data_IF_879350274185
#
_entry.id   IF_879350274185
#
_cell.length_a   1.000
_cell.length_b   1.000
_cell.length_c   1.000
_cell.angle_alpha   90.00
_cell.angle_beta   90.00
_cell.angle_gamma   90.00
#
_symmetry.space_group_name_H-M   'P 1'
#
loop_
_entity.id
_entity.type
_entity.pdbx_description
1 polymer ?
#
# COMPACT_ATOMS: atom_id res chain seq x y z
N UNK A 1 -60.03 -33.38 5.34
CA UNK A 1 -58.83 -32.90 4.44
C UNK A 1 -57.78 -32.50 4.52
N UNK A 2 -56.94 -32.89 5.05
CA UNK A 2 -55.38 -32.26 5.78
C UNK A 2 -54.47 -32.12 4.95
N UNK A 3 -54.34 -31.28 4.07
CA UNK A 3 -52.99 -31.28 3.85
C UNK A 3 -51.36 -30.99 4.15
N UNK A 4 -50.39 -32.18 3.89
CA UNK A 4 -49.51 -32.24 4.72
C UNK A 4 -48.62 -31.13 3.27
N UNK A 5 -47.93 -30.31 4.30
CA UNK A 5 -47.29 -29.68 3.35
C UNK A 5 -45.52 -30.19 3.47
N UNK A 6 -44.98 -30.59 2.26
CA UNK A 6 -43.88 -31.84 2.06
C UNK A 6 -42.50 -30.52 2.36
N UNK A 7 -41.97 -30.64 4.07
CA UNK A 7 -41.02 -30.01 4.41
C UNK A 7 -39.81 -30.45 3.48
N UNK A 8 -39.99 -31.08 2.65
CA UNK A 8 -38.80 -31.51 1.76
C UNK A 8 -38.48 -30.40 0.71
N UNK A 9 -39.72 -29.82 0.24
CA UNK A 9 -39.53 -28.34 -0.82
C UNK A 9 -38.76 -26.94 -0.28
N UNK A 10 -39.10 -26.85 1.11
CA UNK A 10 -38.56 -25.30 2.00
C UNK A 10 -37.39 -25.77 2.16
N UNK A 11 -36.72 -27.32 2.17
CA UNK A 11 -35.06 -26.93 2.29
C UNK A 11 -34.21 -26.56 1.19
N UNK A 12 -34.94 -27.05 0.32
CA UNK A 12 -34.20 -27.15 -0.95
C UNK A 12 -33.90 -25.81 -1.90
N UNK A 13 -35.32 -25.02 -1.50
CA UNK A 13 -35.15 -23.61 -2.00
C UNK A 13 -34.55 -22.72 -0.98
N UNK A 14 -34.40 -23.01 0.17
CA UNK A 14 -33.23 -22.09 1.10
C UNK A 14 -31.54 -22.32 1.00
N UNK A 15 -31.42 -23.94 0.16
CA UNK A 15 -29.89 -23.87 -0.45
C UNK A 15 -29.67 -23.08 -1.75
N UNK A 16 -30.37 -23.31 -2.81
CA UNK A 16 -30.79 -22.33 -3.86
C UNK A 16 -30.30 -21.28 -3.64
N UNK A 17 -30.88 -20.52 -2.76
CA UNK A 17 -31.06 -18.81 -2.47
C UNK A 17 -29.58 -18.48 -1.78
N UNK A 18 -29.28 -19.52 -0.82
CA UNK A 18 -27.90 -19.30 0.06
C UNK A 18 -26.79 -19.31 -1.00
N UNK A 19 -26.82 -20.36 -2.23
CA UNK A 19 -26.10 -20.59 -3.16
C UNK A 19 -25.73 -19.72 -4.42
N UNK A 20 -26.84 -18.77 -4.63
CA UNK A 20 -26.59 -18.05 -5.64
C UNK A 20 -26.14 -16.39 -4.93
N UNK A 21 -26.38 -16.47 -3.64
CA UNK A 21 -26.11 -15.05 -2.77
C UNK A 21 -24.17 -15.06 -2.84
N UNK A 22 -23.92 -16.22 -2.34
CA UNK A 22 -22.50 -16.65 -2.53
C UNK A 22 -21.81 -16.62 -3.41
N UNK A 23 -22.56 -16.95 -4.54
CA UNK A 23 -21.50 -16.75 -5.91
C UNK A 23 -21.98 -15.34 -6.48
N UNK A 24 -22.56 -14.61 -6.24
CA UNK A 24 -23.18 -13.21 -6.89
C UNK A 24 -22.00 -12.26 -5.73
N UNK A 25 -21.55 -12.82 -4.93
CA UNK A 25 -20.88 -12.14 -3.59
C UNK A 25 -19.14 -12.05 -4.07
N UNK A 26 -18.60 -13.42 -4.46
CA UNK A 26 -17.88 -14.19 -4.94
C UNK A 26 -17.19 -13.25 -6.42
N UNK A 27 -18.07 -13.19 -7.06
CA UNK A 27 -18.37 -12.81 -8.82
C UNK A 27 -18.02 -11.32 -8.27
N UNK A 28 -18.42 -10.75 -7.41
CA UNK A 28 -18.19 -8.90 -7.20
C UNK A 28 -17.21 -8.78 -6.50
N UNK A 29 -16.40 -9.35 -5.58
CA UNK A 29 -15.21 -9.34 -4.85
C UNK A 29 -14.07 -9.58 -6.41
N UNK A 30 -14.60 -10.39 -7.15
CA UNK A 30 -13.01 -10.23 -8.18
C UNK A 30 -13.47 -9.40 -9.41
N UNK A 31 -14.71 -8.66 -9.74
CA UNK A 31 -14.50 -7.81 -10.12
C UNK A 31 -13.60 -6.21 -9.61
N UNK A 32 -14.09 -6.27 -8.29
CA UNK A 32 -14.12 -5.31 -7.61
C UNK A 32 -12.16 -4.73 -7.74
N UNK A 33 -11.83 -6.40 -7.02
CA UNK A 33 -10.20 -5.99 -7.31
C UNK A 33 -9.51 -6.51 -8.21
N UNK A 34 -10.42 -6.74 -9.57
CA UNK A 34 -9.78 -6.43 -10.98
C UNK A 34 -9.75 -4.86 -11.32
N UNK A 35 -11.05 -4.78 -11.03
CA UNK A 35 -11.16 -3.17 -11.37
C UNK A 35 -10.40 -2.22 -10.60
N UNK A 36 -9.81 -2.38 -9.25
CA UNK A 36 -8.95 -2.07 -8.67
C UNK A 36 -7.44 -1.93 -9.69
N UNK A 37 -7.01 -3.16 -9.84
CA UNK A 37 -5.70 -2.86 -10.47
C UNK A 37 -5.37 -2.46 -11.81
N UNK A 38 -7.01 -2.26 -12.67
CA UNK A 38 -6.89 -2.08 -14.06
C UNK A 38 -7.05 -0.56 -13.74
N UNK A 39 -7.56 0.02 -12.81
CA UNK A 39 -7.68 1.81 -12.56
C UNK A 39 -6.33 2.07 -12.38
N UNK A 40 -5.49 1.39 -11.19
CA UNK A 40 -3.88 2.12 -10.76
C UNK A 40 -3.61 1.66 -11.95
N UNK A 41 -3.44 0.74 -12.76
CA UNK A 41 -2.24 0.45 -14.10
C UNK A 41 -2.74 1.63 -15.08
N UNK A 42 -3.75 1.92 -15.27
CA UNK A 42 -4.04 2.87 -16.29
C UNK A 42 -4.40 4.63 -16.15
N UNK A 43 -3.58 4.96 -14.99
CA UNK A 43 -3.19 5.80 -14.62
C UNK A 43 -2.34 6.32 -14.16
N UNK A 44 -1.20 7.39 -15.18
CA UNK A 44 -0.09 7.17 -15.10
C UNK A 44 0.41 8.50 -14.67
N UNK A 45 -0.60 9.56 -14.57
CA UNK A 45 -0.06 10.61 -13.76
C UNK A 45 -1.54 11.02 -12.53
N UNK A 46 -0.59 11.15 -11.27
CA UNK A 46 -1.20 11.53 -10.05
C UNK A 46 -1.19 12.34 -8.82
N UNK A 47 -1.90 13.00 -9.20
CA UNK A 47 -2.07 14.05 -7.86
C UNK A 47 -2.52 14.23 -6.38
N UNK A 48 -2.46 14.07 -5.59
CA UNK A 48 -3.07 13.94 -4.30
C UNK A 48 -2.57 14.54 -3.19
N UNK A 49 -3.18 14.71 -2.10
CA UNK A 49 -2.92 14.79 -0.67
C UNK A 49 -3.17 13.60 -0.10
N UNK A 50 -2.17 13.35 0.70
CA UNK A 50 -1.99 12.23 1.84
C UNK A 50 -2.18 12.26 3.31
N UNK A 51 -2.75 11.89 4.08
CA UNK A 51 -2.66 11.46 5.76
C UNK A 51 -2.39 10.20 5.79
N UNK A 52 -1.48 10.36 6.35
CA UNK A 52 -0.28 8.26 7.23
C UNK A 52 -0.01 8.99 8.57
N UNK A 53 -0.87 7.82 9.26
CA UNK A 53 -0.58 7.49 10.55
C UNK A 53 0.15 5.85 10.65
N UNK A 54 1.22 6.09 11.06
CA UNK A 54 1.99 4.30 11.27
C UNK A 54 2.55 4.49 12.50
N UNK A 55 2.31 3.03 13.18
CA UNK A 55 3.00 2.77 14.48
C UNK A 55 4.41 2.07 14.58
N UNK A 56 5.40 3.28 15.00
CA UNK A 56 6.85 2.18 15.04
C UNK A 56 7.08 1.63 16.15
N UNK A 57 8.32 1.15 16.35
CA UNK A 57 8.57 0.11 16.95
C UNK A 57 8.49 0.12 18.70
N UNK A 58 8.36 1.55 19.29
CA UNK A 58 8.17 1.66 20.79
C UNK A 58 6.45 2.05 20.36
N UNK A 59 5.59 1.74 19.72
CA UNK A 59 4.25 1.44 19.93
C UNK A 59 3.28 2.90 19.75
N UNK A 60 4.27 3.62 18.87
CA UNK A 60 3.85 5.25 19.34
C UNK A 60 3.67 5.40 17.67
N UNK A 61 2.52 6.43 17.07
CA UNK A 61 2.16 6.38 15.81
C UNK A 61 2.95 7.45 15.66
N UNK A 62 3.66 7.62 14.56
CA UNK A 62 4.11 9.30 13.41
C UNK A 62 2.64 9.21 12.69
N UNK A 63 2.83 10.81 13.01
CA UNK A 63 1.71 11.52 11.42
C UNK A 63 2.14 11.95 10.42
N UNK A 64 1.78 11.91 9.12
CA UNK A 64 2.63 12.57 8.35
C UNK A 64 1.07 13.03 7.25
N UNK A 65 1.43 14.16 6.89
CA UNK A 65 0.36 14.85 5.86
C UNK A 65 1.61 15.44 5.06
N UNK A 66 1.04 15.08 3.47
CA UNK A 66 1.80 15.60 2.42
C UNK A 66 0.89 15.61 1.54
N UNK A 67 1.19 16.61 0.28
CA UNK A 67 0.92 16.49 -0.92
C UNK A 67 1.78 16.21 -2.00
N UNK A 68 1.40 15.44 -3.01
CA UNK A 68 2.36 14.59 -3.71
C UNK A 68 1.87 14.84 -5.61
N UNK A 69 3.00 14.92 -6.55
CA UNK A 69 2.20 14.52 -7.92
C UNK A 69 3.49 13.46 -7.98
N UNK A 70 3.04 12.82 -9.08
CA UNK A 70 3.51 11.67 -9.78
C UNK A 70 3.12 10.74 -10.97
N UNK A 71 4.00 10.50 -11.65
CA UNK A 71 4.54 10.02 -13.02
C UNK A 71 5.13 8.30 -12.68
N UNK A 72 4.41 7.38 -12.95
CA UNK A 72 4.29 6.05 -12.69
C UNK A 72 5.48 5.20 -13.97
N UNK A 73 5.40 5.77 -15.04
CA UNK A 73 6.06 4.99 -16.03
C UNK A 73 6.64 6.09 -16.79
N UNK A 74 8.30 6.46 -16.83
CA UNK A 74 9.06 6.49 -16.08
C UNK A 74 8.74 7.57 -14.43
N UNK A 75 9.31 6.32 -13.28
CA UNK A 75 8.59 6.55 -11.85
C UNK A 75 9.39 8.01 -11.79
N UNK A 76 7.91 9.26 -11.31
CA UNK A 76 8.84 10.36 -10.91
C UNK A 76 7.61 11.45 -9.86
N UNK A 77 8.16 11.26 -8.74
CA UNK A 77 7.47 11.76 -7.62
C UNK A 77 8.23 13.25 -7.39
N UNK A 78 7.37 13.96 -6.88
CA UNK A 78 7.66 15.36 -5.73
C UNK A 78 6.56 15.12 -4.86
N UNK A 79 7.77 15.37 -3.45
CA UNK A 79 6.30 15.38 -2.42
C UNK A 79 6.56 16.69 -1.58
N UNK A 80 5.87 17.46 -1.21
CA UNK A 80 5.94 18.79 -0.65
C UNK A 80 5.02 18.23 1.12
N UNK A 81 6.14 18.25 1.84
CA UNK A 81 5.49 17.99 3.37
C UNK A 81 4.46 18.85 3.64
N UNK A 82 3.38 18.67 4.47
CA UNK A 82 2.81 19.55 5.68
C UNK A 82 3.37 19.62 6.92
N UNK A 83 3.09 17.97 7.47
CA UNK A 83 3.27 17.47 8.80
C UNK A 83 4.85 16.12 8.46
N UNK A 84 5.30 15.69 8.93
CA UNK A 84 5.72 17.13 11.08
C UNK A 84 6.83 17.66 9.88
N UNK A 85 7.40 18.01 8.87
CA UNK A 85 8.50 18.95 8.68
C UNK A 85 8.07 19.58 7.46
N UNK A 86 7.28 20.86 7.70
CA UNK A 86 6.18 21.69 7.05
C UNK A 86 7.27 22.39 6.01
N UNK A 87 7.01 22.40 4.81
CA UNK A 87 7.71 22.92 3.68
C UNK A 87 8.77 21.88 3.10
N UNK A 88 9.36 20.80 3.86
CA UNK A 88 10.24 19.79 3.36
C UNK A 88 9.96 19.26 2.03
N UNK A 89 11.09 19.29 1.30
CA UNK A 89 10.68 18.97 -0.14
C UNK A 89 11.62 17.48 -0.71
N UNK A 90 10.86 16.59 -1.56
CA UNK A 90 11.29 15.33 -1.49
C UNK A 90 10.88 15.65 -3.81
N UNK A 91 12.06 15.23 -4.60
CA UNK A 91 11.89 14.71 -5.64
C UNK A 91 12.95 13.93 -6.44
N UNK A 92 11.99 12.41 -6.57
CA UNK A 92 12.81 11.22 -7.30
C UNK A 92 12.12 11.07 -8.61
N UNK A 93 13.21 11.17 -9.26
CA UNK A 93 13.24 10.70 -11.07
C UNK A 93 14.07 9.21 -11.34
N UNK A 94 13.35 8.07 -11.56
CA UNK A 94 13.91 7.39 -11.78
C UNK A 94 15.10 7.18 -13.08
N UNK A 95 16.03 6.60 -12.61
CA UNK A 95 17.20 6.59 -13.76
C UNK A 95 18.49 7.71 -13.49
N UNK A 96 17.56 8.95 -12.91
CA UNK A 96 18.22 10.42 -12.87
C UNK A 96 19.20 10.32 -11.61
N UNK A 97 19.90 11.10 -11.14
CA UNK A 97 20.84 11.73 -10.43
C UNK A 97 21.27 10.22 -9.67
N UNK A 98 21.49 9.32 -9.58
CA UNK A 98 22.26 7.99 -9.62
C UNK A 98 21.40 7.03 -8.90
N UNK A 99 19.83 7.84 -9.21
CA UNK A 99 18.54 6.74 -8.42
C UNK A 99 18.63 7.39 -6.98
N UNK A 100 18.96 8.52 -6.70
CA UNK A 100 19.21 9.49 -5.55
C UNK A 100 18.18 10.28 -5.79
N UNK A 101 17.54 10.72 -4.68
CA UNK A 101 16.15 11.22 -4.21
C UNK A 101 17.24 12.89 -3.50
N UNK A 102 16.77 14.31 -4.19
CA UNK A 102 16.77 15.25 -3.88
C UNK A 102 16.22 15.65 -2.57
N UNK A 103 16.02 15.94 -1.50
CA UNK A 103 15.66 16.59 -0.42
C UNK A 103 16.23 18.01 -0.11
N UNK A 104 15.13 19.01 0.32
CA UNK A 104 15.05 20.01 0.82
C UNK A 104 14.40 19.65 2.16
N UNK A 105 15.33 19.66 3.07
CA UNK A 105 14.86 19.51 4.83
C UNK A 105 13.90 20.87 5.09
N UNK A 106 14.01 22.03 4.84
CA UNK A 106 13.15 23.26 4.80
C UNK A 106 13.76 23.49 5.97
N UNK A 107 14.88 23.64 6.62
CA UNK A 107 15.66 23.79 7.98
C UNK A 107 17.32 24.33 7.48
N UNK A 108 17.49 24.93 8.29
CA UNK A 108 19.35 25.84 8.07
C UNK A 108 20.07 24.60 8.28
N UNK A 109 20.84 24.67 7.36
CA UNK A 109 21.08 25.65 6.07
C UNK A 109 20.36 26.25 4.95
N UNK A 110 19.51 25.37 4.82
CA UNK A 110 18.46 25.44 3.40
C UNK A 110 19.15 25.06 2.61
N UNK A 111 19.66 24.05 2.25
CA UNK A 111 20.44 23.11 1.29
C UNK A 111 20.08 21.39 1.20
N UNK A 112 19.26 21.99 -0.44
CA UNK A 112 19.29 20.58 -0.74
C UNK A 112 20.48 19.33 -0.62
N UNK A 113 19.67 18.05 -0.30
CA UNK A 113 20.86 16.84 -0.35
C UNK A 113 20.58 15.96 -1.12
N UNK A 114 21.54 15.05 -1.72
CA UNK A 114 21.27 14.25 -2.56
C UNK A 114 21.74 12.80 -1.96
N UNK A 115 20.41 12.38 -1.54
CA UNK A 115 20.51 11.16 -0.70
C UNK A 115 20.27 9.73 -1.24
N UNK A 116 21.05 8.38 -0.78
CA UNK A 116 20.52 7.52 -2.19
C UNK A 116 18.85 6.73 -1.38
N UNK A 117 17.73 6.53 -2.28
CA UNK A 117 16.90 6.96 -2.00
C UNK A 117 16.10 5.23 -1.05
N UNK A 118 17.50 4.00 -0.83
CA UNK A 118 17.44 2.96 -0.24
C UNK A 118 18.30 3.53 1.18
N UNK A 119 18.47 4.68 1.29
CA UNK A 119 19.18 5.28 2.77
C UNK A 119 17.63 4.69 4.19
N UNK A 120 18.21 4.24 5.26
CA UNK A 120 17.57 3.72 6.16
C UNK A 120 17.00 5.29 6.98
N UNK A 121 17.53 6.58 6.71
CA UNK A 121 17.13 7.67 6.92
C UNK A 121 15.48 8.04 6.97
N UNK A 122 15.83 7.37 5.67
CA UNK A 122 14.17 7.82 4.59
C UNK A 122 13.01 6.87 5.55
N UNK A 123 13.46 5.99 5.76
CA UNK A 123 12.59 5.24 7.23
C UNK A 123 12.28 5.78 8.57
N UNK A 124 12.80 6.88 8.38
CA UNK A 124 12.84 7.33 10.03
C UNK A 124 11.34 8.09 10.57
N UNK A 125 10.93 8.76 9.55
CA UNK A 125 9.62 9.06 9.53
C UNK A 125 8.47 8.55 9.03
N UNK A 126 8.35 7.16 8.66
CA UNK A 126 7.60 6.12 7.68
C UNK A 126 7.98 5.09 7.49
N UNK A 127 6.94 4.35 7.23
CA UNK A 127 7.25 2.47 6.81
C UNK A 127 7.67 2.39 5.30
N UNK A 128 7.70 3.64 4.37
CA UNK A 128 7.91 3.29 2.87
C UNK A 128 8.99 4.13 2.18
N UNK A 129 9.89 3.49 1.38
CA UNK A 129 10.39 4.45 0.96
C UNK A 129 9.93 5.15 -0.37
N UNK A 130 10.47 6.49 -0.76
CA UNK A 130 9.79 7.30 -1.58
C UNK A 130 9.08 6.52 -3.00
N UNK A 131 9.81 5.82 -3.44
CA UNK A 131 9.36 5.00 -4.76
C UNK A 131 8.09 4.02 -4.26
N UNK A 132 7.67 3.49 -3.30
CA UNK A 132 6.62 3.09 -3.08
C UNK A 132 5.44 3.76 -2.86
N UNK A 133 5.51 5.09 -3.03
CA UNK A 133 4.60 6.24 -3.31
C UNK A 133 3.64 5.68 -3.75
N UNK A 134 1.85 6.21 -3.34
CA UNK A 134 1.08 6.23 -4.57
C UNK A 134 0.53 4.70 -4.28
N UNK A 135 -0.28 4.07 -5.41
CA UNK A 135 -1.11 2.81 -5.63
C UNK A 135 -0.51 1.79 -5.93
N UNK A 136 0.45 2.25 -6.66
CA UNK A 136 1.26 1.38 -7.89
C UNK A 136 1.90 -0.15 -6.66
N UNK A 137 1.79 0.63 -5.54
CA UNK A 137 2.54 -1.39 -4.78
C UNK A 137 1.50 -2.02 -4.28
N UNK A 138 -0.14 -1.84 -4.17
CA UNK A 138 -0.84 -2.28 -4.02
C UNK A 138 -1.47 -2.69 -5.17
N UNK A 139 -1.18 -2.47 -6.48
CA UNK A 139 -1.71 -3.13 -7.57
C UNK A 139 -0.72 -4.31 -8.25
N UNK A 140 0.53 -4.14 -7.34
CA UNK A 140 1.64 -5.56 -7.30
C UNK A 140 1.45 -6.35 -6.03
N UNK A 141 0.82 -6.13 -4.99
CA UNK A 141 0.72 -6.56 -3.94
C UNK A 141 -0.86 -7.47 -4.31
N UNK A 142 -1.73 -6.72 -4.95
CA UNK A 142 -3.10 -7.72 -5.50
C UNK A 142 -2.38 -8.95 -6.48
N UNK A 143 -2.02 -8.63 -7.43
CA UNK A 143 -1.25 -9.07 -8.74
C UNK A 143 -0.37 -10.60 -7.99
N UNK A 144 0.16 -10.26 -7.41
CA UNK A 144 1.38 -11.08 -6.61
C UNK A 144 0.43 -12.68 -5.41
N UNK A 145 -0.71 -11.42 -5.25
CA UNK A 145 -1.79 -12.80 -4.05
C UNK A 145 -2.77 -13.48 -4.93
N UNK A 146 -2.88 -12.72 -6.26
CA UNK A 146 -4.24 -13.53 -7.66
C UNK A 146 -2.83 -14.63 -8.24
N UNK A 147 -1.58 -14.08 -8.26
CA UNK A 147 -1.01 -15.05 -8.71
C UNK A 147 -0.56 -16.23 -7.75
N UNK A 148 0.06 -16.08 -6.83
CA UNK A 148 0.29 -17.03 -5.36
C UNK A 148 -1.05 -18.19 -4.85
N UNK A 149 -2.35 -17.86 -5.00
CA UNK A 149 -3.49 -18.26 -4.01
C UNK A 149 -4.72 -18.80 -5.37
N UNK A 150 -4.20 -17.92 -6.46
CA UNK A 150 -5.71 -18.06 -7.52
C UNK A 150 -6.56 -17.58 -7.04
N UNK A 151 -7.87 -18.59 -6.94
CA UNK A 151 -8.76 -18.28 -6.56
C UNK A 151 -9.07 -18.26 -4.89
N UNK A 152 -8.42 -19.10 -4.50
CA UNK A 152 -8.49 -19.21 -2.97
C UNK A 152 -8.07 -17.67 -2.38
N UNK A 153 -7.75 -16.78 -2.71
CA UNK A 153 -7.42 -15.39 -2.43
C UNK A 153 -8.90 -14.92 -2.04
N UNK A 154 -9.72 -15.13 -2.85
CA UNK A 154 -11.11 -14.80 -2.68
C UNK A 154 -11.81 -15.06 -2.24
N UNK A 155 -11.61 -16.09 -1.03
CA UNK A 155 -11.79 -16.86 -0.11
C UNK A 155 -11.51 -15.40 1.00
N UNK A 156 -10.18 -15.01 1.12
CA UNK A 156 -9.81 -14.34 1.99
C UNK A 156 -10.44 -12.60 2.36
N UNK A 157 -11.07 -12.53 1.23
CA UNK A 157 -11.81 -10.99 0.97
C UNK A 157 -13.12 -11.11 1.42
N UNK A 158 -13.44 -10.29 2.37
CA UNK A 158 -14.69 -10.04 2.68
C UNK A 158 -15.34 -8.63 2.10
N UNK A 159 -16.27 -8.50 1.33
CA UNK A 159 -16.87 -7.60 1.31
C UNK A 159 -17.94 -6.83 2.54
N UNK A 160 -17.86 -5.96 2.94
CA UNK A 160 -18.66 -5.48 3.79
C UNK A 160 -20.03 -4.98 3.86
N UNK A 161 -19.95 -4.13 1.96
CA UNK A 161 -20.96 -3.47 1.81
C UNK A 161 -20.20 -2.03 1.38
N UNK A 162 -20.99 -1.03 1.40
CA UNK A 162 -20.75 0.47 0.76
C UNK A 162 -21.73 1.47 1.68
N UNK A 163 -20.16 2.20 1.77
CA UNK A 163 -19.91 3.04 2.70
C UNK A 163 -19.81 4.77 2.37
N UNK A 164 -20.46 5.61 3.11
CA UNK A 164 -19.53 6.70 2.64
C UNK A 164 -18.60 7.12 3.31
N UNK A 165 -17.75 7.28 2.62
CA UNK A 165 -16.75 8.70 3.35
C UNK A 165 -15.81 9.47 2.72
N UNK A 166 -15.99 10.68 3.73
CA UNK A 166 -15.43 11.82 2.40
C UNK A 166 -16.60 12.91 1.45
N UNK A 167 -17.16 12.44 1.78
CA UNK A 167 -18.60 12.34 0.28
C UNK A 167 -18.59 11.73 -0.90
N UNK A 168 -18.30 10.27 -0.44
CA UNK A 168 -17.81 9.36 -1.76
C UNK A 168 -18.26 8.02 -1.00
N UNK A 169 -19.21 8.12 -2.29
CA UNK A 169 -20.15 6.08 -1.99
C UNK A 169 -18.37 5.39 -2.30
N UNK A 170 -18.04 4.37 -1.52
CA UNK A 170 -16.73 3.12 -1.27
C UNK A 170 -17.18 2.11 -0.99
N UNK A 171 -16.61 0.83 -1.75
CA UNK A 171 -17.04 -0.19 -1.51
C UNK A 171 -15.68 -0.72 -0.27
N UNK A 172 -16.28 -0.95 0.68
CA UNK A 172 -15.67 -1.82 1.81
C UNK A 172 -15.28 -2.83 1.49
N UNK A 173 -13.64 -3.14 1.29
CA UNK A 173 -13.38 -4.66 1.80
C UNK A 173 -12.18 -4.90 2.97
N UNK A 174 -12.58 -6.06 3.75
CA UNK A 174 -11.52 -6.62 4.38
C UNK A 174 -11.22 -7.72 4.18
N UNK A 175 -9.77 -7.77 3.96
CA UNK A 175 -8.60 -9.35 3.34
C UNK A 175 -8.27 -9.65 4.91
N UNK A 176 -8.38 -10.52 5.16
CA UNK A 176 -7.74 -11.15 6.44
C UNK A 176 -7.23 -12.99 6.18
N UNK A 177 -5.68 -12.44 6.83
CA UNK A 177 -4.98 -13.92 6.92
C UNK A 177 -4.74 -14.28 8.11
N UNK A 178 -5.87 -15.35 8.35
CA UNK A 178 -6.11 -16.26 8.93
C UNK A 178 -4.35 -17.26 9.97
N UNK A 179 -3.32 -17.58 9.06
CA UNK A 179 -2.60 -17.96 9.05
C UNK A 179 -1.63 -17.04 9.20
N UNK A 180 -1.33 -15.77 9.41
CA UNK A 180 -0.64 -14.35 9.97
C UNK A 180 0.45 -14.61 11.15
N UNK A 181 1.66 -15.20 10.93
CA UNK A 181 2.20 -15.04 11.52
C UNK A 181 3.75 -14.76 10.92
N UNK A 182 4.79 -14.68 12.36
CA UNK A 182 6.21 -14.63 11.87
C UNK A 182 6.51 -15.51 11.59
N UNK A 183 7.75 -15.65 10.67
CA UNK A 183 8.44 -17.09 9.67
C UNK A 183 10.07 -16.83 10.03
N UNK A 184 10.61 -17.99 9.81
CA UNK A 184 12.11 -17.42 9.84
C UNK A 184 12.47 -18.43 8.68
N UNK A 185 13.00 -17.03 8.26
CA UNK A 185 13.84 -16.99 6.24
C UNK A 185 15.65 -16.90 6.43
N UNK A 186 15.80 -18.50 5.60
CA UNK A 186 17.38 -17.79 5.29
C UNK A 186 17.86 -17.35 4.43
N UNK A 187 18.56 -16.33 4.13
CA UNK A 187 19.09 -15.46 3.34
C UNK A 187 19.93 -16.52 2.19
N UNK A 188 19.87 -15.82 0.76
CA UNK A 188 20.74 -16.76 -0.21
C UNK A 188 21.55 -15.86 -0.65
N UNK A 189 22.72 -15.93 -1.28
CA UNK A 189 23.82 -15.21 -2.05
C UNK A 189 23.85 -13.59 -1.62
N UNK A 190 24.08 -13.21 -0.51
CA UNK A 190 24.35 -11.78 -0.17
C UNK A 190 23.16 -11.20 -0.44
N UNK A 191 21.50 -11.28 -0.27
CA UNK A 191 20.56 -11.13 -0.55
C UNK A 191 20.98 -10.00 0.36
N UNK A 192 19.62 -8.53 0.50
CA UNK A 192 19.54 -7.53 1.07
C UNK A 192 18.18 -7.72 1.78
N UNK A 193 18.18 -7.51 3.15
CA UNK A 193 16.58 -7.39 3.37
C UNK A 193 15.80 -6.72 2.49
N UNK A 194 16.39 -5.22 1.93
CA UNK A 194 15.31 -4.59 1.06
C UNK A 194 15.01 -5.61 -0.33
N UNK A 195 15.83 -6.57 -0.33
CA UNK A 195 15.90 -7.60 -1.72
C UNK A 195 14.35 -8.23 -1.50
N UNK A 196 14.91 -8.60 -0.12
CA UNK A 196 13.60 -9.95 0.38
C UNK A 196 12.57 -9.41 0.44
N UNK A 197 12.48 -7.96 1.02
CA UNK A 197 11.10 -6.99 1.16
C UNK A 197 10.31 -6.65 -0.24
N UNK A 198 11.00 -6.49 -1.14
CA UNK A 198 10.60 -6.13 -2.82
C UNK A 198 10.02 -7.49 -3.36
N UNK A 199 11.00 -8.84 -3.26
CA UNK A 199 10.45 -10.11 -3.65
C UNK A 199 8.78 -10.15 -3.32
N UNK A 200 9.08 -10.70 -2.00
CA UNK A 200 7.96 -11.28 -1.07
C UNK A 200 6.76 -10.19 -0.53
N UNK A 201 6.35 -9.31 -1.37
CA UNK A 201 5.76 -7.83 -1.07
C UNK A 201 5.59 -7.58 0.58
N UNK A 202 6.88 -7.78 1.51
CA UNK A 202 6.54 -7.48 2.81
C UNK A 202 6.67 -6.29 3.34
N UNK A 203 6.18 -5.76 4.48
CA UNK A 203 6.53 -4.30 4.99
C UNK A 203 8.14 -4.13 5.25
N UNK A 204 8.77 -3.51 4.78
CA UNK A 204 10.35 -3.08 4.93
C UNK A 204 10.13 -2.54 6.58
N UNK A 205 9.67 -2.07 7.46
CA UNK A 205 9.55 -1.14 8.50
C UNK A 205 9.20 -2.42 9.48
N UNK A 206 8.60 -2.98 9.04
CA UNK A 206 8.29 -4.37 10.24
C UNK A 206 9.62 -5.69 10.01
N UNK A 207 9.79 -5.59 8.84
CA UNK A 207 10.94 -6.56 8.75
C UNK A 207 12.56 -5.86 9.59
N UNK A 208 12.55 -4.64 9.59
CA UNK A 208 13.47 -4.24 10.55
C UNK A 208 13.32 -4.25 11.75
N UNK A 209 11.94 -3.57 12.49
CA UNK A 209 11.27 -4.09 13.87
C UNK A 209 12.10 -5.93 14.15
N UNK A 210 11.60 -6.54 13.27
CA UNK A 210 11.63 -8.15 13.83
C UNK A 210 13.12 -8.67 13.59
N UNK A 211 14.07 -7.40 13.00
CA UNK A 211 14.78 -8.09 12.77
C UNK A 211 16.33 -7.16 13.37
N UNK A 212 16.20 -6.10 15.08
CA UNK A 212 16.99 -5.43 15.24
C UNK A 212 18.52 -5.05 15.03
N UNK A 213 19.38 -4.28 14.65
CA UNK A 213 20.42 -4.39 14.42
C UNK A 213 20.99 -4.84 13.13
N UNK A 214 20.17 -5.25 12.31
CA UNK A 214 20.54 -5.13 10.93
C UNK A 214 20.23 -4.07 9.87
N UNK A 215 21.01 -4.02 8.93
CA UNK A 215 20.71 -2.71 7.90
C UNK A 215 20.19 -3.31 6.60
N UNK A 216 19.25 -2.70 6.42
CA UNK A 216 18.33 -2.68 5.14
C UNK A 216 19.13 -2.60 4.13
N UNK A 217 20.15 -2.23 3.59
CA UNK A 217 20.84 -2.12 2.23
C UNK A 217 22.40 -3.10 2.33
N UNK A 218 22.20 -3.65 3.42
CA UNK A 218 23.22 -4.27 3.87
C UNK A 218 23.62 -5.60 3.54
N UNK A 219 24.28 -6.32 2.74
CA UNK A 219 24.43 -7.88 2.21
C UNK A 219 24.41 -8.46 3.28
N UNK A 220 23.51 -9.23 3.33
CA UNK A 220 23.61 -10.72 4.34
C UNK A 220 24.30 -11.62 4.16
N UNK A 221 24.47 -12.68 4.83
CA UNK A 221 25.92 -13.46 5.44
C UNK A 221 25.02 -14.94 4.24
N UNK A 222 25.49 -15.54 3.75
CA UNK A 222 25.13 -16.84 3.38
C UNK A 222 24.38 -17.76 4.66
N UNK A 223 22.85 -18.40 4.16
CA UNK A 223 21.97 -18.77 5.70
C UNK A 223 22.31 -18.04 6.71
N UNK A 224 21.98 -16.86 6.88
CA UNK A 224 21.75 -15.62 7.66
C UNK A 224 20.47 -16.36 8.23
N UNK A 225 20.28 -16.51 9.07
CA UNK A 225 18.31 -16.57 9.52
C UNK A 225 17.94 -15.06 9.94
N UNK A 226 17.01 -14.38 8.94
CA UNK A 226 16.26 -12.94 9.33
C UNK A 226 14.93 -14.10 10.00
N UNK A 227 13.74 -12.92 10.52
CA UNK A 227 12.73 -12.90 10.89
C UNK A 227 11.69 -12.12 10.01
N UNK A 228 10.50 -12.74 8.84
CA UNK A 228 10.01 -12.36 8.28
C UNK A 228 8.60 -12.90 8.39
N UNK A 229 7.70 -11.78 7.83
CA UNK A 229 6.03 -12.35 8.12
C UNK A 229 5.43 -12.75 7.22
N UNK A 230 4.91 -14.37 7.19
CA UNK A 230 4.44 -14.72 5.67
C UNK A 230 3.43 -13.64 4.99
N UNK A 231 2.67 -12.60 5.49
CA UNK A 231 2.08 -11.61 4.83
C UNK A 231 2.44 -10.13 4.72
N UNK A 232 2.21 -9.44 4.25
CA UNK A 232 1.79 -8.06 4.43
C UNK A 232 1.30 -7.46 5.22
N UNK A 233 0.31 -7.70 6.03
CA UNK A 233 -0.44 -7.96 7.04
C UNK A 233 -1.24 -8.33 7.62
N UNK A 234 -1.38 -8.57 8.79
CA UNK A 234 -3.05 -9.85 9.44
C UNK A 234 -4.06 -9.42 8.40
N UNK A 235 -4.69 -8.20 8.37
CA UNK A 235 -6.05 -7.45 8.54
C UNK A 235 -5.57 -6.43 7.30
N UNK A 236 -6.37 -6.53 6.38
CA UNK A 236 -6.18 -5.05 5.57
C UNK A 236 -8.13 -4.47 5.51
N UNK A 237 -8.54 -3.04 5.45
CA UNK A 237 -9.71 -2.59 5.22
C UNK A 237 -9.75 -1.46 4.63
N UNK A 238 -9.80 -2.05 3.31
CA UNK A 238 -9.91 -0.69 2.41
C UNK A 238 -11.60 0.07 2.10
N UNK A 239 -11.12 0.77 1.56
CA UNK A 239 -12.05 2.01 1.13
C UNK A 239 -12.17 2.37 0.03
N UNK A 240 -12.99 1.85 -1.01
CA UNK A 240 -12.48 1.65 -2.84
C UNK A 240 -13.49 2.68 -3.12
N UNK A 241 -13.20 4.09 -3.84
CA UNK A 241 -13.91 4.75 -4.66
C UNK A 241 -14.65 4.00 -5.88
N UNK A 242 -16.32 3.87 -6.00
CA UNK A 242 -16.98 3.82 -6.56
C UNK A 242 -16.79 4.15 -7.99
N UNK A 243 -16.40 5.09 -7.69
CA UNK A 243 -16.13 6.15 -9.06
C UNK A 243 -15.09 5.78 -10.21
N UNK A 244 -13.81 5.75 -9.19
CA UNK A 244 -12.64 5.43 -10.10
C UNK A 244 -12.08 3.97 -9.64
N UNK A 245 -12.15 3.21 -8.53
CA UNK A 245 -12.02 2.18 -8.16
C UNK A 245 -10.54 2.15 -7.33
N UNK A 246 -10.04 3.99 -7.21
CA UNK A 246 -8.96 4.11 -5.95
C UNK A 246 -9.27 3.27 -4.49
N UNK A 247 -8.18 3.00 -3.94
CA UNK A 247 -8.32 2.77 -2.67
C UNK A 247 -7.43 4.37 -1.53
N UNK A 248 -8.83 4.79 -1.73
CA UNK A 248 -8.78 6.41 -0.78
C UNK A 248 -8.53 6.07 0.27
N UNK A 249 -9.11 4.84 1.07
CA UNK A 249 -8.65 5.15 3.05
C UNK A 249 -8.46 3.80 3.26
N UNK A 250 -7.32 3.44 3.85
CA UNK A 250 -6.56 2.13 3.41
C UNK A 250 -6.71 1.93 5.97
N UNK A 251 -6.71 0.90 5.94
CA UNK A 251 -6.43 0.35 7.60
C UNK A 251 -5.32 -0.70 7.29
N UNK A 252 -4.62 -1.21 7.78
CA UNK A 252 -3.61 -2.03 7.89
C UNK A 252 -3.32 -2.93 9.24
N UNK A 253 -3.22 -3.69 9.66
CA UNK A 253 -3.53 -4.73 10.50
C UNK A 253 -2.14 -5.30 10.89
N UNK A 254 -1.84 -5.37 11.82
CA UNK A 254 -0.49 -6.46 12.51
C UNK A 254 -0.93 -7.03 13.71
N UNK A 255 -0.62 -8.28 13.75
CA UNK A 255 -0.98 -8.84 15.54
C UNK A 255 -1.22 -8.49 16.66
N UNK A 256 -0.74 -6.88 16.81
CA UNK A 256 -0.65 -5.76 18.06
C UNK A 256 -2.23 -5.03 17.99
N UNK A 257 -2.72 -5.08 16.55
CA UNK A 257 -4.07 -3.88 15.91
C UNK A 257 -2.97 -3.18 15.07
N UNK A 258 -3.91 -1.75 14.82
CA UNK A 258 -3.67 -0.78 13.54
C UNK A 258 -2.58 -0.56 13.41
N UNK A 259 -1.59 -0.92 12.63
CA UNK A 259 -0.54 -0.56 12.16
C UNK A 259 0.29 0.09 11.00
N UNK A 260 -0.84 0.35 10.25
CA UNK A 260 -0.54 1.52 9.15
C UNK A 260 -2.03 2.23 8.79
N UNK A 261 -2.26 3.37 8.74
CA UNK A 261 -3.27 4.30 8.32
C UNK A 261 -3.10 5.23 6.82
N UNK A 262 -3.62 5.26 6.00
CA UNK A 262 -3.34 6.07 4.74
C UNK A 262 -5.12 6.77 4.47
N UNK A 263 -4.94 7.63 4.25
CA UNK A 263 -6.14 8.65 3.60
C UNK A 263 -5.68 9.37 2.68
N UNK A 264 -5.94 8.89 1.68
CA UNK A 264 -5.99 10.64 0.21
C UNK A 264 -6.77 11.25 0.14
N UNK A 265 -6.98 12.46 -0.14
CA UNK A 265 -7.59 13.03 -0.32
C UNK A 265 -6.87 14.34 -1.70
N UNK A 266 -7.91 15.12 -2.19
CA UNK A 266 -7.64 16.24 -3.36
C UNK A 266 -7.39 14.97 -4.88
N UNK A 267 -7.52 13.91 -4.89
CA UNK A 267 -6.95 12.60 -5.88
C UNK A 267 -7.45 13.46 -7.02
N UNK A 268 -6.11 13.33 -7.83
CA UNK A 268 -6.83 14.25 -9.17
C UNK A 268 -6.15 13.49 -9.98
N UNK A 269 -6.61 12.39 -11.13
CA UNK A 269 -5.79 11.65 -11.72
C UNK A 269 -6.01 11.97 -13.44
N UNK A 270 -4.96 11.47 -14.33
CA UNK A 270 -4.47 11.98 -15.13
C UNK A 270 -4.52 13.15 -16.02
N UNK A 271 -4.51 14.22 -14.64
CA UNK A 271 -4.12 15.47 -14.84
C UNK A 271 -2.67 15.82 -15.55
N UNK A 272 -2.38 16.48 -17.13
CA UNK A 272 -1.39 16.60 -17.25
C UNK A 272 -0.31 17.05 -16.95
N UNK A 273 1.02 16.85 -16.01
CA UNK A 273 1.96 16.95 -15.28
C UNK A 273 2.97 17.39 -16.38
N UNK A 274 3.46 18.72 -16.68
CA UNK A 274 4.25 18.57 -17.41
C UNK A 274 5.74 18.27 -16.92
N UNK A 275 6.69 17.70 -17.79
CA UNK A 275 7.98 17.23 -17.31
C UNK A 275 8.93 18.26 -16.61
N UNK A 276 8.65 19.74 -17.08
CA UNK A 276 9.31 20.79 -16.11
C UNK A 276 8.69 20.95 -14.67
N UNK A 277 7.64 20.39 -13.99
CA UNK A 277 7.31 19.96 -13.20
C UNK A 277 8.26 19.02 -11.82
N UNK A 278 8.52 18.17 -12.49
CA UNK A 278 9.94 17.30 -12.14
C UNK A 278 10.93 17.79 -11.97
N UNK A 279 11.45 19.32 -12.58
CA UNK A 279 12.93 19.97 -12.52
C UNK A 279 12.80 20.78 -11.00
N UNK A 280 14.14 20.54 -10.92
CA UNK A 280 14.38 21.24 -9.49
C UNK A 280 14.02 22.51 -9.60
N UNK A 281 14.37 23.06 -10.60
CA UNK A 281 14.48 24.72 -10.74
C UNK A 281 13.24 25.05 -10.69
N UNK A 282 12.04 24.25 -10.28
CA UNK A 282 10.58 24.39 -11.21
C UNK A 282 9.91 25.72 -9.87
N UNK A 283 9.51 26.78 -10.80
CA UNK A 283 9.68 27.64 -9.57
C UNK A 283 8.35 27.95 -8.60
N UNK A 284 8.20 27.07 -8.36
CA UNK A 284 7.13 26.75 -7.01
C UNK A 284 7.94 25.78 -5.62
N UNK A 285 9.17 25.22 -6.11
CA UNK A 285 10.21 24.56 -5.63
C UNK A 285 11.03 25.53 -4.78
N UNK A 286 12.22 24.38 -3.73
CA UNK A 286 13.14 25.54 -2.73
C UNK A 286 14.15 24.68 -3.27
N UNK A 287 14.62 23.65 -3.97
CA UNK A 287 15.57 22.80 -3.89
C UNK A 287 16.73 23.95 -4.69
#
# INVERSE_FOLDING_TARGET
>A
MKFKINNSIILVTYIFVTSSLFSQNDSLKKEIIANVIDSIDAHNQLEFEMFRSERNENNKFIEGKFYAKMENKPLKIYIKNEKPRQGAEILYIDGENDNKILLNPNTFPYISLSINSKNSILLAGGHHYVEQAGFSQMSKTFKYYLEKYQDDFFEMIYFEGIFNWNNKKCYRLRIEYEDYKQISYYAKNSETLYQICERELINIAKIKELNPGLEISKKLQDKQKINLTNHYSKTSVLYIDLENYFPIYQLIYDKYGLYEKYIYTKLVLNRPIKNEEFNRDYKDYNF
#
